data_IF_517292196822
#
_entry.id   IF_517292196822
#
_cell.length_a   1.000
_cell.length_b   1.000
_cell.length_c   1.000
_cell.angle_alpha   90.00
_cell.angle_beta   90.00
_cell.angle_gamma   90.00
#
_symmetry.space_group_name_H-M   'P 1'
#
loop_
_entity.id
_entity.type
_entity.pdbx_description
1 polymer ?
#
# COMPACT_ATOMS: atom_id res chain seq x y z
N UNK A 1 17.05 2.85 -25.19
CA UNK A 1 15.91 2.96 -24.92
C UNK A 1 15.18 4.11 -24.87
N UNK A 2 14.28 4.64 -25.71
CA UNK A 2 13.22 5.96 -25.68
C UNK A 2 13.03 6.31 -24.63
N UNK A 3 12.97 6.95 -23.66
CA UNK A 3 12.04 7.29 -22.24
C UNK A 3 10.39 7.43 -22.67
N UNK A 4 9.32 6.73 -21.86
CA UNK A 4 8.28 6.96 -22.11
C UNK A 4 7.77 7.17 -20.94
N UNK A 5 6.18 7.51 -21.12
CA UNK A 5 5.12 7.95 -19.86
C UNK A 5 5.12 6.82 -19.28
N UNK A 6 5.08 5.84 -19.37
CA UNK A 6 5.30 4.62 -18.74
C UNK A 6 5.92 4.32 -17.59
N UNK A 7 7.82 4.66 -18.48
CA UNK A 7 8.96 4.92 -17.29
C UNK A 7 8.70 5.91 -16.82
N UNK A 8 8.43 7.44 -16.80
CA UNK A 8 7.88 8.13 -15.93
C UNK A 8 6.78 8.02 -15.02
N UNK A 9 5.93 7.53 -15.50
CA UNK A 9 5.50 7.09 -13.75
C UNK A 9 5.27 5.53 -13.24
N UNK A 10 6.40 4.47 -13.66
CA UNK A 10 6.61 4.02 -13.01
C UNK A 10 7.98 4.60 -12.07
N UNK A 11 8.90 5.72 -12.39
CA UNK A 11 10.04 6.13 -11.84
C UNK A 11 9.07 7.17 -10.33
N UNK A 12 8.27 7.48 -10.48
CA UNK A 12 7.29 8.35 -9.64
C UNK A 12 6.76 7.81 -8.69
N UNK A 13 6.26 6.74 -9.26
CA UNK A 13 5.43 5.69 -7.97
C UNK A 13 6.44 5.23 -7.40
N UNK A 14 7.87 4.76 -7.85
CA UNK A 14 8.46 4.31 -7.09
C UNK A 14 9.06 5.81 -5.65
N UNK A 15 9.66 6.78 -6.57
CA UNK A 15 9.77 7.54 -5.61
C UNK A 15 8.87 8.16 -4.29
N UNK A 16 8.05 8.49 -4.55
CA UNK A 16 6.54 8.55 -3.98
C UNK A 16 6.79 7.46 -2.76
N UNK A 17 5.97 6.04 -3.24
CA UNK A 17 6.64 4.90 -2.34
C UNK A 17 7.65 4.83 -1.26
N UNK A 18 9.16 4.96 -1.92
CA UNK A 18 9.89 5.22 -1.19
C UNK A 18 10.38 6.09 -0.52
N UNK A 19 9.80 7.75 -0.61
CA UNK A 19 9.85 8.49 0.33
C UNK A 19 8.78 8.34 1.71
N UNK A 20 7.87 7.32 0.80
CA UNK A 20 6.61 7.29 1.95
C UNK A 20 7.21 6.26 3.28
N UNK A 21 7.88 5.70 2.81
CA UNK A 21 7.97 4.46 3.81
C UNK A 21 9.46 4.87 4.58
N UNK A 22 10.53 5.89 3.74
CA UNK A 22 11.79 5.90 3.94
C UNK A 22 12.23 6.12 5.78
N UNK A 23 10.93 7.05 6.03
CA UNK A 23 11.27 7.87 7.58
C UNK A 23 12.20 7.26 8.42
N UNK A 24 13.47 7.20 9.11
CA UNK A 24 14.26 6.28 10.08
C UNK A 24 14.27 4.68 9.99
N UNK A 25 14.36 4.31 8.85
CA UNK A 25 14.37 3.06 8.13
C UNK A 25 15.50 2.73 6.97
N UNK A 26 15.07 3.01 5.80
CA UNK A 26 16.05 2.62 4.76
C UNK A 26 16.31 3.63 3.68
N UNK A 27 17.27 3.85 3.06
CA UNK A 27 17.05 4.81 1.85
C UNK A 27 16.33 4.63 0.46
N UNK A 28 15.75 5.96 -0.01
CA UNK A 28 15.33 5.70 -1.32
C UNK A 28 15.47 4.82 -2.18
N UNK A 29 16.73 4.66 -2.65
CA UNK A 29 17.43 4.05 -3.56
C UNK A 29 17.11 2.33 -3.16
N UNK A 30 17.25 2.38 -1.93
CA UNK A 30 17.48 0.45 -1.94
C UNK A 30 15.77 0.42 -1.46
N UNK A 31 14.55 0.73 -0.75
CA UNK A 31 13.18 0.76 -1.44
C UNK A 31 12.72 0.49 -3.07
N UNK A 32 13.71 1.78 -3.86
CA UNK A 32 12.99 1.47 -4.63
C UNK A 32 13.94 -0.03 -6.04
N UNK A 33 14.99 0.04 -5.55
CA UNK A 33 15.51 -1.35 -5.98
C UNK A 33 14.48 -2.74 -5.37
N UNK A 34 14.06 -2.57 -3.96
CA UNK A 34 13.10 -4.07 -3.57
C UNK A 34 11.78 -3.83 -3.94
N UNK A 35 11.28 -2.88 -4.66
CA UNK A 35 9.90 -2.39 -5.76
C UNK A 35 9.87 -3.14 -7.20
N UNK A 36 11.69 -2.55 -7.78
CA UNK A 36 11.82 -3.32 -8.79
C UNK A 36 12.11 -4.70 -8.95
N UNK A 37 12.84 -5.54 -7.73
CA UNK A 37 12.93 -6.63 -7.56
C UNK A 37 11.90 -7.47 -6.96
N UNK A 38 10.78 -6.42 -7.54
CA UNK A 38 9.42 -7.53 -7.55
C UNK A 38 8.26 -7.42 -8.29
N UNK A 39 7.58 -8.27 -8.21
CA UNK A 39 6.05 -8.23 -9.65
C UNK A 39 5.31 -6.95 -9.30
N UNK A 40 5.25 -6.00 -8.39
CA UNK A 40 4.40 -4.82 -8.04
C UNK A 40 4.19 -3.83 -9.61
N UNK A 41 5.37 -3.88 -10.49
CA UNK A 41 5.10 -3.41 -11.75
C UNK A 41 4.00 -3.83 -12.70
N UNK A 42 4.33 -5.31 -12.97
CA UNK A 42 3.63 -6.19 -13.83
C UNK A 42 1.86 -6.07 -13.07
N UNK A 43 2.36 -6.29 -11.64
CA UNK A 43 0.60 -6.11 -11.29
C UNK A 43 -0.39 -4.96 -11.51
N UNK A 44 0.16 -3.82 -11.50
CA UNK A 44 0.01 -2.40 -11.39
C UNK A 44 -0.58 -2.36 -12.68
N UNK A 45 0.59 -2.53 -13.87
CA UNK A 45 -0.24 -2.63 -15.25
C UNK A 45 -1.40 -3.17 -15.38
N UNK A 46 -1.37 -4.81 -15.15
CA UNK A 46 -2.69 -5.11 -14.78
C UNK A 46 -3.13 -5.75 -13.74
N UNK A 47 -3.83 -4.48 -12.93
CA UNK A 47 -3.99 -5.47 -11.66
C UNK A 47 -5.60 -6.73 -11.78
N UNK A 48 -5.73 -7.20 -12.42
CA UNK A 48 -6.58 -8.35 -12.85
C UNK A 48 -6.97 -9.60 -11.65
N UNK A 49 -7.53 -8.75 -11.22
CA UNK A 49 -8.45 -9.43 -9.84
C UNK A 49 -9.93 -8.80 -9.47
N UNK A 50 -10.75 -10.10 -8.97
CA UNK A 50 -11.92 -9.89 -8.90
C UNK A 50 -12.61 -9.83 -7.82
N UNK A 51 -11.94 -10.34 -7.00
CA UNK A 51 -12.50 -9.79 -5.65
C UNK A 51 -11.27 -9.23 -4.22
N UNK A 52 -11.60 -9.06 -3.51
CA UNK A 52 -11.13 -8.55 -1.95
C UNK A 52 -10.07 -9.71 -1.47
N UNK A 53 -10.81 -11.02 -2.03
CA UNK A 53 -9.71 -12.31 -1.55
C UNK A 53 -8.22 -12.35 -2.32
N UNK A 54 -8.24 -12.23 -3.83
CA UNK A 54 -8.10 -12.33 -4.97
C UNK A 54 -6.82 -11.61 -4.77
N UNK A 55 -7.07 -9.78 -4.53
CA UNK A 55 -6.25 -9.06 -3.92
C UNK A 55 -5.11 -9.21 -2.68
N UNK A 56 -5.91 -9.44 -1.69
CA UNK A 56 -5.36 -10.09 -0.59
C UNK A 56 -4.03 -11.06 -0.54
N UNK A 57 -4.45 -12.00 -1.51
CA UNK A 57 -3.41 -12.90 -2.13
C UNK A 57 -2.59 -12.14 -2.33
N UNK A 58 -2.46 -11.76 -3.82
CA UNK A 58 -1.34 -11.16 -4.18
C UNK A 58 -1.20 -10.29 -3.81
N UNK A 59 -1.62 -9.20 -2.51
CA UNK A 59 -0.72 -8.53 -1.62
C UNK A 59 0.57 -9.23 -0.73
N UNK A 60 0.01 -9.66 -0.41
CA UNK A 60 0.84 -11.51 0.23
C UNK A 60 2.06 -11.49 -0.29
N UNK A 61 1.78 -12.03 -1.64
CA UNK A 61 3.37 -12.15 -2.81
C UNK A 61 3.88 -10.78 -2.80
N UNK A 62 3.67 -10.08 -3.23
CA UNK A 62 4.03 -9.03 -3.31
C UNK A 62 5.03 -8.17 -2.12
N UNK A 63 4.17 -8.48 -1.06
CA UNK A 63 5.22 -7.77 0.33
C UNK A 63 5.79 -8.80 0.41
N UNK A 64 5.82 -9.89 0.63
CA UNK A 64 6.79 -10.87 0.85
C UNK A 64 8.23 -10.72 -0.36
N UNK A 65 7.69 -10.45 -1.36
CA UNK A 65 9.06 -10.03 -2.60
C UNK A 65 9.68 -9.11 -2.32
N UNK A 66 9.09 -7.94 -1.76
CA UNK A 66 9.66 -6.98 -1.21
C UNK A 66 10.43 -7.20 0.05
N UNK A 67 9.33 -7.69 1.00
CA UNK A 67 10.33 -7.88 2.25
C UNK A 67 11.56 -8.43 2.54
N UNK A 68 11.55 -9.92 1.23
CA UNK A 68 13.21 -10.33 0.68
C UNK A 68 13.78 -9.73 0.16
N UNK A 69 13.66 -8.66 -0.71
CA UNK A 69 14.59 -7.96 -1.21
C UNK A 69 15.63 -6.92 0.22
N UNK A 70 14.39 -6.52 0.75
CA UNK A 70 14.89 -5.75 1.91
C UNK A 70 15.90 -6.30 2.74
N UNK A 71 15.79 -8.26 2.73
CA UNK A 71 16.50 -8.53 4.00
C UNK A 71 17.56 -9.45 3.55
N UNK A 72 17.84 -9.52 2.12
CA UNK A 72 18.76 -9.89 1.21
C UNK A 72 19.70 -8.85 1.46
N UNK A 73 19.29 -7.52 2.20
CA UNK A 73 20.40 -6.21 1.75
C UNK A 73 20.62 -5.90 3.72
N UNK A 74 19.98 -7.00 4.35
CA UNK A 74 20.17 -6.44 6.01
C UNK A 74 18.89 -5.38 6.12
N UNK A 75 17.91 -5.37 5.51
CA UNK A 75 17.28 -4.60 6.26
C UNK A 75 16.24 -4.84 6.74
N UNK A 76 15.30 -5.03 7.92
CA UNK A 76 14.39 -5.80 8.20
C UNK A 76 13.34 -5.13 8.33
N UNK A 77 12.76 -5.99 7.27
CA UNK A 77 11.53 -5.43 6.57
C UNK A 77 10.02 -5.77 7.75
N UNK A 78 9.16 -4.74 8.41
CA UNK A 78 8.03 -5.35 8.65
C UNK A 78 6.76 -5.84 7.17
N UNK A 79 5.98 -6.59 7.37
CA UNK A 79 4.85 -6.26 6.78
C UNK A 79 4.20 -5.16 6.39
N UNK A 80 3.62 -4.26 7.64
CA UNK A 80 3.12 -3.09 7.63
C UNK A 80 4.07 -2.19 6.40
N UNK A 81 5.15 -1.88 6.65
CA UNK A 81 6.15 -0.96 6.08
C UNK A 81 6.39 -1.66 4.18
N UNK A 82 5.86 -2.87 4.21
CA UNK A 82 6.28 -3.44 2.88
C UNK A 82 4.66 -3.02 1.88
N UNK A 83 3.63 -3.44 2.95
CA UNK A 83 2.35 -3.06 2.44
C UNK A 83 2.21 -1.52 1.90
N UNK A 84 2.90 -0.48 3.13
CA UNK A 84 2.66 0.38 2.86
C UNK A 84 3.11 1.25 1.90
N UNK A 85 4.47 0.48 1.10
CA UNK A 85 5.25 0.97 -0.32
C UNK A 85 4.00 0.39 -1.06
N UNK A 86 3.54 -1.05 -1.26
CA UNK A 86 2.50 -1.34 -2.25
C UNK A 86 1.49 -0.31 -2.04
N UNK A 87 1.01 0.01 -1.20
CA UNK A 87 -0.27 0.87 -1.33
C UNK A 87 -0.17 2.87 -2.24
N UNK A 88 1.16 2.80 -1.24
CA UNK A 88 2.00 4.20 -2.38
C UNK A 88 1.90 4.48 -3.83
N UNK A 89 2.60 3.09 -3.70
CA UNK A 89 2.69 2.84 -5.40
C UNK A 89 1.65 2.48 -6.10
N UNK A 90 0.74 1.68 -6.12
CA UNK A 90 -0.29 1.68 -6.86
C UNK A 90 -1.52 2.38 -6.72
N UNK A 91 -1.32 3.38 -5.72
CA UNK A 91 -1.83 4.39 -5.76
C UNK A 91 -1.67 5.63 -6.55
N UNK A 92 -0.12 5.69 -6.74
CA UNK A 92 0.57 7.07 -7.76
C UNK A 92 0.60 6.40 -8.89
N UNK A 93 0.76 4.74 -9.62
CA UNK A 93 0.26 4.04 -10.64
C UNK A 93 -1.05 3.61 -11.27
N UNK A 94 -1.91 3.57 -10.41
CA UNK A 94 -2.98 2.98 -10.74
C UNK A 94 -4.52 4.15 -9.97
N UNK A 95 -4.59 4.31 -9.42
CA UNK A 95 -5.70 5.06 -9.13
C UNK A 95 -5.66 6.75 -8.93
N UNK A 96 -4.37 7.21 -9.07
CA UNK A 96 -4.67 8.57 -9.70
C UNK A 96 -4.30 8.88 -11.20
N UNK A 97 -3.87 7.73 -11.76
CA UNK A 97 -4.17 7.74 -13.46
C UNK A 97 -5.14 6.99 -13.54
N UNK A 98 -6.78 7.75 -14.05
CA UNK A 98 -7.81 7.31 -13.76
C UNK A 98 -8.08 6.77 -15.63
N UNK A 99 -7.09 7.18 -16.33
CA UNK A 99 -7.43 6.65 -17.75
C UNK A 99 -7.34 5.47 -18.12
N UNK A 100 -6.71 3.92 -16.78
CA UNK A 100 -7.39 2.92 -16.88
C UNK A 100 -8.11 2.40 -15.29
N UNK A 101 -9.43 2.71 -15.92
CA UNK A 101 -10.48 1.95 -14.66
C UNK A 101 -10.29 0.47 -14.80
N UNK A 102 -8.69 0.19 -14.30
CA UNK A 102 -8.62 -1.61 -14.52
C UNK A 102 -9.64 -2.34 -13.85
N UNK A 103 -10.00 -3.59 -13.85
CA UNK A 103 -10.55 -4.36 -12.92
C UNK A 103 -9.94 -4.15 -11.30
N UNK A 104 -10.47 -4.50 -10.51
CA UNK A 104 -9.44 -4.84 -9.19
C UNK A 104 -9.53 -3.76 -8.31
N UNK A 105 -9.44 -2.50 -9.28
CA UNK A 105 -9.02 -0.92 -8.31
C UNK A 105 -9.48 -0.92 -7.25
N UNK A 106 -11.10 -1.45 -6.63
CA UNK A 106 -11.82 -1.39 -5.66
C UNK A 106 -10.93 -2.12 -4.73
N UNK A 107 -10.18 -3.31 -4.97
CA UNK A 107 -9.68 -3.99 -3.76
C UNK A 107 -8.39 -3.37 -3.33
N UNK A 108 -7.66 -2.43 -3.55
CA UNK A 108 -6.60 -1.88 -3.03
C UNK A 108 -6.41 -1.32 -2.28
N UNK A 109 -5.88 -1.82 -1.00
CA UNK A 109 -6.17 -1.05 0.06
C UNK A 109 -5.66 0.53 0.05
N UNK A 110 -5.94 1.06 1.46
CA UNK A 110 -5.17 2.35 1.72
C UNK A 110 -3.96 2.48 2.32
N UNK A 111 -3.20 3.46 2.08
CA UNK A 111 -1.77 3.80 2.94
C UNK A 111 -2.21 3.32 4.58
N UNK A 112 -1.81 2.52 5.19
CA UNK A 112 -1.85 2.33 6.78
C UNK A 112 -0.48 2.72 6.99
N UNK A 113 -0.98 4.08 7.65
CA UNK A 113 -0.49 4.85 8.48
C UNK A 113 -0.80 5.67 9.64
N UNK A 114 -0.29 6.94 10.36
CA UNK A 114 -0.29 6.83 11.57
C UNK A 114 -1.43 8.30 11.16
N UNK A 115 -1.36 8.94 10.10
CA UNK A 115 -2.73 9.97 9.64
C UNK A 115 -3.77 9.21 9.48
N UNK A 116 -3.95 8.19 8.45
CA UNK A 116 -5.08 7.68 8.34
C UNK A 116 -5.72 7.03 9.82
N UNK A 117 -4.91 5.88 10.31
CA UNK A 117 -5.37 5.85 11.76
C UNK A 117 -5.91 6.54 12.70
N UNK A 118 -5.35 7.35 12.90
CA UNK A 118 -5.54 8.77 13.50
C UNK A 118 -6.90 9.36 13.54
N UNK A 119 -6.85 9.30 11.80
CA UNK A 119 -8.53 10.34 11.69
C UNK A 119 -9.38 9.40 11.45
N UNK A 120 -9.07 8.21 11.06
CA UNK A 120 -10.36 7.37 11.62
C UNK A 120 -10.38 6.81 12.92
N UNK A 121 -9.82 6.94 13.94
CA UNK A 121 -10.28 6.47 14.54
C UNK A 121 -10.87 7.62 15.64
N UNK A 122 -10.53 9.27 15.27
CA UNK A 122 -11.44 10.57 15.38
C UNK A 122 -12.80 10.39 14.57
N UNK A 123 -13.15 9.98 13.85
CA UNK A 123 -14.14 9.60 12.73
C UNK A 123 -15.26 8.09 13.41
N UNK A 124 -14.60 7.46 13.85
CA UNK A 124 -15.33 6.22 14.26
C UNK A 124 -15.71 6.11 15.71
N UNK A 125 -16.54 5.80 16.34
CA UNK A 125 -16.28 5.81 18.05
C UNK A 125 -15.54 4.57 18.36
N UNK A 126 -14.64 5.26 19.46
CA UNK A 126 -13.37 4.38 19.98
C UNK A 126 -13.34 2.89 20.05
N UNK A 127 -13.80 2.38 19.82
CA UNK A 127 -14.16 0.76 19.82
C UNK A 127 -13.34 0.16 19.00
N UNK A 128 -13.12 0.41 17.64
CA UNK A 128 -11.76 -0.28 17.20
C UNK A 128 -10.47 -0.21 18.01
N UNK A 129 -10.10 1.18 18.30
CA UNK A 129 -8.99 1.31 18.66
C UNK A 129 -7.97 1.03 17.54
N UNK A 130 -7.60 2.14 17.02
CA UNK A 130 -7.50 1.70 15.60
C UNK A 130 -5.66 2.11 16.05
N UNK A 131 -5.74 3.84 16.92
CA UNK A 131 -4.69 4.29 17.04
C UNK A 131 -3.95 3.02 18.03
N UNK A 132 -3.90 2.44 18.33
CA UNK A 132 -3.10 0.92 19.37
C UNK A 132 -1.74 0.48 18.02
N UNK A 133 -2.33 0.59 16.98
CA UNK A 133 -1.67 0.07 15.59
C UNK A 133 -0.31 0.94 15.54
N UNK A 134 0.61 0.30 15.79
CA UNK A 134 1.77 0.77 15.21
C UNK A 134 2.43 0.55 13.81
N UNK A 135 2.25 1.15 12.86
CA UNK A 135 2.07 0.16 10.99
C UNK A 135 3.61 -0.20 10.82
N UNK A 136 4.28 0.73 11.14
CA UNK A 136 5.95 0.17 11.34
C UNK A 136 6.57 -0.98 11.81
N UNK A 137 5.45 -1.79 12.69
CA UNK A 137 6.07 -2.81 13.71
C UNK A 137 4.54 -3.93 13.40
N UNK A 138 3.51 -4.04 12.45
CA UNK A 138 2.75 -4.58 12.61
C UNK A 138 3.40 -5.82 11.06
N UNK A 139 3.00 -7.18 11.77
CA UNK A 139 3.42 -8.39 11.25
C UNK A 139 2.29 -8.60 9.99
N UNK A 140 2.02 -9.96 9.12
CA UNK A 140 1.04 -10.25 8.35
C UNK A 140 -0.08 -10.61 9.31
N UNK A 141 -0.10 -10.88 10.17
CA UNK A 141 -1.50 -11.71 11.02
C UNK A 141 -2.27 -10.18 11.55
N UNK A 142 -1.66 -9.12 12.17
CA UNK A 142 -2.12 -8.21 12.48
C UNK A 142 -2.61 -7.39 10.93
N UNK A 143 -1.85 -7.27 10.37
CA UNK A 143 -1.89 -6.53 9.29
C UNK A 143 -3.35 -7.16 8.86
N UNK A 144 -3.40 -8.53 8.43
CA UNK A 144 -4.75 -8.67 7.92
C UNK A 144 -6.08 -8.63 8.96
N UNK A 145 -6.00 -8.44 10.42
CA UNK A 145 -6.78 -8.29 11.39
C UNK A 145 -7.42 -6.76 11.56
N UNK A 146 -6.17 -5.90 10.80
CA UNK A 146 -6.48 -4.87 10.93
C UNK A 146 -7.28 -3.85 9.79
N UNK A 147 -7.11 -4.96 8.16
CA UNK A 147 -7.91 -4.92 7.37
C UNK A 147 -8.91 -5.32 7.26
N UNK A 148 -9.55 -6.40 8.17
CA UNK A 148 -10.78 -6.90 8.26
C UNK A 148 -11.45 -5.62 9.45
N UNK A 149 -11.11 -5.00 10.11
CA UNK A 149 -11.60 -4.01 10.89
C UNK A 149 -11.48 -3.05 10.11
N UNK A 150 -10.94 -2.21 8.63
CA UNK A 150 -11.11 -1.37 8.54
C UNK A 150 -11.85 -1.69 7.26
N UNK A 151 -12.22 -2.96 7.06
CA UNK A 151 -13.57 -3.45 5.76
C UNK A 151 -14.72 -2.95 6.40
N UNK A 152 -15.17 -3.01 7.58
CA UNK A 152 -16.40 -2.64 8.57
C UNK A 152 -16.79 -1.21 8.17
N UNK A 153 -15.72 -0.14 8.37
CA UNK A 153 -15.96 1.13 8.14
C UNK A 153 -16.42 1.52 6.57
N UNK A 154 -15.98 0.64 5.92
CA UNK A 154 -16.53 1.46 4.13
C UNK A 154 -18.32 1.14 4.14
N UNK A 155 -18.37 2.60 3.20
CA UNK A 155 -20.30 2.34 3.01
C UNK A 155 -20.19 1.39 1.82
N UNK A 156 -21.47 0.88 1.71
CA UNK A 156 -22.15 0.09 0.76
C UNK A 156 -21.56 0.66 -0.73
N UNK A 157 -20.90 -0.15 -1.26
CA UNK A 157 -21.01 0.07 -2.74
C UNK A 157 -20.20 1.15 -2.97
N UNK A 158 -18.84 1.39 -1.75
CA UNK A 158 -17.74 2.19 -2.15
C UNK A 158 -16.25 1.43 -2.12
N UNK A 159 -15.10 1.47 -2.78
CA UNK A 159 -13.62 0.79 -2.67
C UNK A 159 -13.07 1.08 -1.46
N UNK A 160 -12.56 0.01 -1.06
CA UNK A 160 -12.18 -0.21 -0.22
C UNK A 160 -10.92 1.11 -0.05
N UNK A 161 -10.13 1.75 -0.87
CA UNK A 161 -9.38 2.96 -0.72
C UNK A 161 -10.28 4.37 -0.57
N UNK A 162 -11.62 3.90 -0.64
CA UNK A 162 -12.15 5.16 -0.35
C UNK A 162 -11.96 5.73 1.30
N UNK A 163 -11.74 5.05 1.91
CA UNK A 163 -10.95 5.04 3.44
C UNK A 163 -9.70 6.36 3.44
N UNK A 164 -9.45 6.71 1.94
CA UNK A 164 -8.13 7.65 1.85
C UNK A 164 -8.86 9.16 2.09
N UNK A 165 -10.19 8.94 2.11
CA UNK A 165 -11.04 10.69 2.53
C UNK A 165 -10.54 11.14 3.98
N UNK A 166 -10.04 10.20 4.11
CA UNK A 166 -9.71 10.09 6.02
C UNK A 166 -7.86 11.06 5.90
N UNK A 167 -7.34 10.44 4.61
CA UNK A 167 -5.95 10.73 5.05
C UNK A 167 -5.48 12.31 5.02
N UNK A 168 -6.55 13.31 5.45
CA UNK A 168 -5.64 14.27 5.56
C UNK A 168 -4.32 15.01 6.66
N UNK A 169 -4.14 15.78 6.17
CA UNK A 169 -2.64 16.36 7.38
C UNK A 169 -3.20 17.47 7.79
N UNK A 170 -4.65 18.05 7.29
CA UNK A 170 -5.20 19.46 7.94
C UNK A 170 -6.36 19.11 9.61
#
# INVERSE_FOLDING_TARGET
MSYSIKQHKHNFAIWTAARAAQRGYASTEVIGEAIKASDLQNFAEKPEVNSQEEFDVQHKVLANQIMKSLESRVIPCTYGRAAKIIAIYLKTFVIIDQSNLAKGIEFIHPPIDRILLHNLHNEVDNTLKLNNYSWTKIEENKYFELIEKLKTLIPEGKPFWYLEKDWSVE
#
